data_IF_903836259931
#
_entry.id   IF_903836259931
#
_cell.length_a   1.000
_cell.length_b   1.000
_cell.length_c   1.000
_cell.angle_alpha   90.00
_cell.angle_beta   90.00
_cell.angle_gamma   90.00
#
_symmetry.space_group_name_H-M   'P 1'
#
loop_
_entity.id
_entity.type
_entity.pdbx_description
1 polymer ?
#
# COMPACT_ATOMS: atom_id res chain seq x y z
N UNK A 1 -5.54 8.31 -7.82
CA UNK A 1 -3.77 9.00 -8.67
C UNK A 1 -4.01 9.52 -10.03
N UNK A 2 -3.51 8.66 -10.81
CA UNK A 2 -3.89 9.04 -12.12
C UNK A 2 -4.50 9.95 -12.55
N UNK A 3 -5.97 9.69 -12.75
CA UNK A 3 -7.03 11.30 -13.09
C UNK A 3 -6.44 11.90 -12.32
N UNK A 4 -6.10 12.05 -11.10
CA UNK A 4 -6.03 13.51 -10.48
C UNK A 4 -4.49 14.49 -10.74
N UNK A 5 -3.14 13.76 -10.55
CA UNK A 5 -2.17 14.24 -11.54
C UNK A 5 -2.76 14.65 -13.27
N UNK A 6 -3.05 13.43 -13.83
CA UNK A 6 -3.33 14.00 -15.14
C UNK A 6 -4.34 15.42 -15.46
N UNK A 7 -5.15 15.59 -14.69
CA UNK A 7 -6.47 16.74 -14.69
C UNK A 7 -4.98 18.13 -14.46
N UNK A 8 -3.54 17.94 -13.44
CA UNK A 8 -2.93 18.93 -13.41
C UNK A 8 -1.59 19.02 -14.35
N UNK A 9 -1.96 18.60 -15.81
CA UNK A 9 -1.17 18.13 -16.35
C UNK A 9 -0.12 17.42 -16.33
N UNK A 10 0.21 16.40 -15.05
CA UNK A 10 1.93 15.57 -14.89
C UNK A 10 0.91 14.37 -15.41
N UNK A 11 1.41 13.68 -16.47
CA UNK A 11 0.81 12.57 -16.72
C UNK A 11 1.26 11.03 -15.72
N UNK A 12 0.84 10.37 -15.14
CA UNK A 12 1.74 9.22 -14.35
C UNK A 12 1.94 8.58 -15.02
N UNK A 13 3.54 8.17 -15.43
CA UNK A 13 4.13 7.17 -16.12
C UNK A 13 3.96 5.59 -15.09
N UNK A 14 4.77 5.63 -13.77
CA UNK A 14 4.19 4.24 -13.14
C UNK A 14 4.18 4.99 -11.70
N UNK A 15 3.06 3.53 -10.76
CA UNK A 15 2.25 3.86 -9.95
C UNK A 15 2.73 2.67 -9.07
N UNK A 16 3.34 2.69 -7.55
CA UNK A 16 3.65 1.26 -6.59
C UNK A 16 2.55 1.89 -5.22
N UNK A 17 1.84 1.06 -5.14
CA UNK A 17 1.52 1.35 -3.84
C UNK A 17 2.71 0.72 -2.44
N UNK A 18 3.11 1.62 -2.18
CA UNK A 18 4.25 0.82 -1.07
C UNK A 18 3.45 0.58 0.27
N UNK A 19 2.75 1.53 0.78
CA UNK A 19 2.02 0.79 1.85
C UNK A 19 0.45 0.61 1.73
N UNK A 20 0.10 0.21 3.01
CA UNK A 20 -1.48 0.20 3.51
C UNK A 20 -1.58 -0.01 4.51
N UNK A 21 -2.30 1.08 4.99
CA UNK A 21 -2.45 1.52 6.68
C UNK A 21 -1.43 1.23 7.27
N UNK A 22 -1.24 -0.08 8.23
CA UNK A 22 0.33 -0.62 8.89
C UNK A 22 1.52 -1.17 8.05
N UNK A 23 0.54 -1.60 6.81
CA UNK A 23 1.49 -2.58 6.46
C UNK A 23 2.42 -1.92 5.03
N UNK A 24 3.63 -2.41 5.17
CA UNK A 24 4.17 -1.81 4.24
C UNK A 24 4.85 -3.00 3.45
N UNK A 25 5.11 -2.43 1.99
CA UNK A 25 5.16 -3.56 1.10
C UNK A 25 7.09 -3.55 0.72
N UNK A 26 7.75 -3.63 1.92
CA UNK A 26 9.25 -3.75 2.08
C UNK A 26 10.16 -4.26 0.67
N UNK A 27 10.59 -4.94 0.93
CA UNK A 27 11.75 -5.73 0.19
C UNK A 27 11.36 -6.57 -0.27
N UNK A 28 10.27 -6.90 -0.80
CA UNK A 28 9.02 -8.21 -1.69
C UNK A 28 10.10 -8.20 -3.01
N UNK A 29 9.71 -9.33 -4.12
CA UNK A 29 9.77 -9.89 -5.41
C UNK A 29 8.47 -9.50 -5.57
N UNK A 30 8.32 -8.73 -7.13
CA UNK A 30 7.21 -8.70 -7.69
C UNK A 30 6.52 -9.76 -7.87
N UNK A 31 5.37 -10.01 -7.57
CA UNK A 31 4.28 -10.83 -7.77
C UNK A 31 4.45 -12.03 -6.81
N UNK A 32 5.02 -12.00 -5.46
CA UNK A 32 5.03 -12.48 -4.02
C UNK A 32 3.95 -12.33 -3.00
N UNK A 33 3.91 -12.85 -2.63
CA UNK A 33 2.68 -12.63 -1.78
C UNK A 33 2.82 -13.19 -0.17
N UNK A 34 3.07 -12.79 0.71
CA UNK A 34 3.63 -13.16 1.92
C UNK A 34 2.29 -13.43 3.29
N UNK A 35 2.47 -14.34 4.26
CA UNK A 35 1.86 -13.96 5.42
C UNK A 35 2.51 -12.59 6.00
N UNK A 36 1.05 -11.71 6.66
CA UNK A 36 1.21 -11.18 7.81
C UNK A 36 1.56 -11.25 9.18
N UNK A 37 2.76 -10.35 9.50
CA UNK A 37 2.88 -10.75 10.62
C UNK A 37 1.60 -10.50 12.09
N UNK A 38 1.94 -11.01 13.02
CA UNK A 38 0.82 -10.69 14.24
C UNK A 38 0.56 -9.35 14.26
N UNK A 39 2.02 -8.85 14.92
CA UNK A 39 1.61 -6.64 15.20
C UNK A 39 0.97 -6.33 13.91
N UNK A 40 1.25 -6.68 12.57
CA UNK A 40 0.92 -6.22 11.37
C UNK A 40 -1.10 -6.44 11.89
N UNK A 41 -1.37 -7.81 11.85
CA UNK A 41 -2.93 -7.85 12.14
C UNK A 41 -3.27 -7.32 13.39
N UNK A 42 -2.66 -7.19 14.19
CA UNK A 42 -3.30 -6.09 15.14
C UNK A 42 -3.38 -4.77 14.78
N UNK A 43 -2.69 -4.26 14.05
CA UNK A 43 -2.64 -2.73 13.95
C UNK A 43 -3.82 -2.94 12.86
N UNK A 44 -3.77 -3.73 12.04
CA UNK A 44 -5.08 -3.76 11.63
C UNK A 44 -6.72 -3.79 11.86
N UNK A 45 -6.64 -4.42 12.91
CA UNK A 45 -8.15 -4.88 13.74
C UNK A 45 -8.17 -3.50 14.19
N UNK A 46 -7.13 -2.29 15.19
CA UNK A 46 -7.48 -1.58 15.67
C UNK A 46 -7.50 -0.34 14.96
N UNK A 47 -6.98 -0.04 13.40
CA UNK A 47 -7.44 1.16 12.95
C UNK A 47 -8.64 1.03 12.43
N UNK A 48 -9.63 -0.32 12.42
CA UNK A 48 -11.53 0.05 12.16
C UNK A 48 -11.96 -0.38 13.64
N UNK A 49 -11.23 -0.46 14.61
CA UNK A 49 -11.88 -0.10 16.05
C UNK A 49 -12.21 -2.08 16.40
N UNK A 50 -11.36 -2.71 16.09
CA UNK A 50 -11.38 -4.00 16.73
C UNK A 50 -10.30 -4.75 17.59
#
# INVERSE_FOLDING_TARGET
>A
MRRLLAAAGFPVEALVRTDIGAVSLGKQRPGSVRALRSNEIGQLYQAVGL
#
